data_IF_383233855400
#
_entry.id   IF_383233855400
#
_cell.length_a   1.000
_cell.length_b   1.000
_cell.length_c   1.000
_cell.angle_alpha   90.00
_cell.angle_beta   90.00
_cell.angle_gamma   90.00
#
_symmetry.space_group_name_H-M   'P 1'
#
loop_
_entity.id
_entity.type
_entity.pdbx_description
1 polymer ?
#
# COMPACT_ATOMS: atom_id res chain seq x y z
N UNK A 1 12.90 1.30 2.91
CA UNK A 1 13.49 2.26 1.20
C UNK A 1 11.77 2.43 0.45
N UNK A 2 11.74 1.95 -0.37
CA UNK A 2 10.61 2.22 -1.03
C UNK A 2 9.48 2.19 -0.49
N UNK A 3 9.00 1.69 0.80
CA UNK A 3 7.90 2.08 1.70
C UNK A 3 7.62 3.58 2.12
N UNK A 4 9.31 4.58 2.55
CA UNK A 4 9.05 5.61 2.68
C UNK A 4 8.86 6.60 1.63
N UNK A 5 9.32 6.20 0.32
CA UNK A 5 9.09 6.80 -1.23
C UNK A 5 7.34 6.79 -1.36
N UNK A 6 6.49 6.17 -0.89
CA UNK A 6 5.34 5.91 -1.36
C UNK A 6 4.81 6.50 -0.22
N UNK A 7 5.25 6.67 1.06
CA UNK A 7 4.41 8.00 2.17
C UNK A 7 5.09 9.37 1.42
N UNK A 8 5.94 9.94 0.85
CA UNK A 8 6.28 10.84 0.31
C UNK A 8 5.67 11.54 -0.76
N UNK A 9 5.32 10.73 -1.63
CA UNK A 9 4.53 10.23 -2.94
C UNK A 9 3.45 10.75 -2.36
N UNK A 10 2.27 10.09 -1.30
CA UNK A 10 1.49 10.61 -0.65
C UNK A 10 1.06 12.07 -0.44
N UNK A 11 1.99 12.57 0.39
CA UNK A 11 1.84 13.66 1.20
C UNK A 11 1.88 15.09 -0.12
N UNK A 12 3.16 14.49 -1.02
CA UNK A 12 3.27 15.39 -1.87
C UNK A 12 1.36 15.83 -2.94
N UNK A 13 0.79 14.05 -2.90
CA UNK A 13 -0.27 13.94 -4.06
C UNK A 13 -1.66 14.51 -3.00
N UNK A 14 -1.28 14.49 -1.73
CA UNK A 14 -2.32 15.57 -1.01
C UNK A 14 -2.24 16.56 -1.30
N UNK A 15 -1.13 17.13 -0.89
CA UNK A 15 -0.82 18.55 -1.51
C UNK A 15 -1.55 18.99 -2.71
N UNK A 16 -1.56 18.65 -4.17
CA UNK A 16 -1.57 18.21 -5.19
C UNK A 16 -3.25 18.32 -4.98
N UNK A 17 -4.05 16.95 -4.43
CA UNK A 17 -5.17 17.46 -4.26
C UNK A 17 -5.72 18.17 -3.39
N UNK A 18 -5.30 18.93 -2.27
CA UNK A 18 -6.26 20.16 -2.08
C UNK A 18 -5.95 21.33 -2.48
N UNK A 19 -4.84 21.68 -3.75
CA UNK A 19 -4.28 22.96 -3.59
C UNK A 19 -4.89 23.61 -5.23
N UNK A 20 -4.91 22.20 -6.38
CA UNK A 20 -4.45 22.25 -7.77
C UNK A 20 -5.30 21.26 -8.72
N UNK A 21 -6.27 20.15 -8.03
CA UNK A 21 -7.02 19.56 -8.58
C UNK A 21 -8.30 19.29 -7.92
N UNK A 22 -9.21 19.60 -8.40
CA UNK A 22 -10.64 19.18 -7.58
C UNK A 22 -11.38 17.65 -8.18
N UNK A 23 -10.25 16.83 -7.88
CA UNK A 23 -10.93 15.12 -8.26
C UNK A 23 -10.68 14.64 -6.80
N UNK A 24 -11.52 14.27 -6.04
CA UNK A 24 -11.74 13.22 -5.32
C UNK A 24 -10.64 12.13 -5.07
N UNK A 25 -10.89 11.43 -6.71
CA UNK A 25 -9.80 10.09 -6.88
C UNK A 25 -8.11 10.11 -5.96
N UNK A 26 -7.81 12.02 -6.39
CA UNK A 26 -6.45 11.78 -5.87
C UNK A 26 -6.52 12.07 -4.20
N UNK A 27 -7.76 12.69 -3.86
CA UNK A 27 -7.56 12.48 -2.29
C UNK A 27 -7.36 11.01 -1.62
N UNK A 28 -8.37 10.40 -2.34
CA UNK A 28 -8.16 8.56 -1.81
C UNK A 28 -6.88 8.00 -2.14
N UNK A 29 -6.14 8.07 -3.61
CA UNK A 29 -5.14 7.76 -3.54
C UNK A 29 -3.56 8.34 -2.97
N UNK A 30 -4.17 9.19 -2.46
CA UNK A 30 -2.69 10.06 -1.38
C UNK A 30 -2.65 10.03 -0.22
N UNK A 31 -3.67 9.06 0.47
CA UNK A 31 -4.29 7.74 1.63
C UNK A 31 -4.28 7.43 1.62
N UNK A 32 -4.30 6.56 0.69
CA UNK A 32 -3.82 4.97 0.07
C UNK A 32 -2.03 4.88 0.46
N UNK A 33 -1.99 5.68 -0.77
CA UNK A 33 -0.19 5.50 -0.34
C UNK A 33 0.73 5.86 0.71
N UNK A 34 0.01 6.84 1.66
CA UNK A 34 0.47 7.37 3.42
C UNK A 34 0.13 5.97 3.97
N UNK A 35 -1.00 5.50 3.82
CA UNK A 35 -1.34 4.36 4.96
C UNK A 35 -0.34 3.07 4.72
N UNK A 36 -0.58 2.92 3.56
CA UNK A 36 -0.21 1.80 2.87
C UNK A 36 1.43 1.53 3.01
N UNK A 37 2.15 3.14 2.70
CA UNK A 37 3.49 2.96 3.24
C UNK A 37 3.77 2.54 4.45
N UNK A 38 3.18 3.57 5.43
CA UNK A 38 3.58 3.10 7.02
C UNK A 38 3.36 1.81 7.41
N UNK A 39 2.49 1.15 6.97
CA UNK A 39 1.92 -0.73 7.03
C UNK A 39 3.01 -1.30 6.38
N UNK A 40 3.45 -0.91 5.55
CA UNK A 40 4.93 -1.89 4.75
C UNK A 40 5.93 -1.04 5.31
N UNK A 41 6.47 -0.27 5.80
CA UNK A 41 7.40 -0.21 7.14
C UNK A 41 7.17 -0.86 8.60
N UNK A 42 6.20 -0.86 8.88
CA UNK A 42 6.21 -1.94 9.91
C UNK A 42 6.21 -3.74 9.86
N UNK A 43 5.07 -3.47 8.78
CA UNK A 43 5.56 -4.94 8.02
C UNK A 43 6.94 -5.62 8.17
N UNK A 44 8.12 -4.49 7.82
CA UNK A 44 8.85 -4.71 7.39
C UNK A 44 10.18 -4.76 8.70
N UNK A 45 9.57 -4.13 9.64
CA UNK A 45 10.71 -3.57 11.02
C UNK A 45 9.77 -4.94 11.87
N UNK A 46 8.92 -6.09 11.67
CA UNK A 46 8.08 -6.91 12.48
C UNK A 46 9.08 -8.10 11.70
N UNK A 47 9.28 -7.92 10.26
CA UNK A 47 10.39 -9.12 9.92
C UNK A 47 11.51 -9.67 10.34
N UNK A 48 12.09 -8.20 10.98
CA UNK A 48 13.23 -8.10 11.78
C UNK A 48 13.22 -8.62 13.41
N UNK A 49 12.29 -8.91 13.28
CA UNK A 49 11.55 -9.05 14.95
C UNK A 49 11.10 -10.61 15.21
N UNK A 50 11.09 -11.29 14.16
CA UNK A 50 10.46 -12.40 14.15
C UNK A 50 11.03 -13.69 13.36
N UNK A 51 10.93 -15.00 14.05
CA UNK A 51 11.40 -15.91 13.25
C UNK A 51 10.99 -16.53 11.75
N UNK A 52 9.67 -15.58 11.16
CA UNK A 52 8.91 -15.81 10.54
C UNK A 52 9.30 -14.63 8.96
N UNK A 53 10.40 -14.40 8.92
CA UNK A 53 10.13 -12.97 8.05
C UNK A 53 9.49 -12.84 6.64
N UNK A 54 9.78 -14.05 5.95
CA UNK A 54 9.36 -14.30 4.57
C UNK A 54 7.86 -13.68 4.84
N UNK A 55 6.83 -14.10 5.77
CA UNK A 55 6.13 -13.41 5.40
C UNK A 55 5.77 -12.62 5.87
N UNK A 56 5.93 -11.71 6.35
CA UNK A 56 5.97 -10.84 6.40
C UNK A 56 6.39 -9.53 5.47
N UNK A 57 7.42 -9.58 5.07
CA UNK A 57 8.44 -9.02 3.85
C UNK A 57 7.63 -9.81 2.39
N UNK A 58 7.09 -10.99 2.18
CA UNK A 58 5.83 -10.71 1.38
C UNK A 58 4.80 -10.23 1.50
N UNK A 59 3.89 -10.19 2.47
CA UNK A 59 2.95 -8.73 2.80
C UNK A 59 3.50 -7.48 2.58
N UNK A 60 4.94 -7.07 3.21
CA UNK A 60 4.87 -5.88 2.78
C UNK A 60 5.26 -5.66 1.10
N UNK A 61 5.95 -6.56 0.68
CA UNK A 61 6.27 -5.93 -0.76
C UNK A 61 4.96 -6.41 -1.64
N UNK A 62 4.00 -7.32 -1.50
CA UNK A 62 2.92 -7.13 -2.24
C UNK A 62 1.93 -5.71 -1.84
N UNK A 63 1.85 -5.19 -0.65
CA UNK A 63 1.38 -4.58 -0.25
C UNK A 63 1.49 -2.98 -1.42
N UNK A 64 3.00 -2.98 -1.72
CA UNK A 64 3.53 -1.67 -2.07
C UNK A 64 3.17 -2.03 -3.40
N UNK A 65 3.62 -2.80 -4.09
CA UNK A 65 2.81 -3.63 -5.04
C UNK A 65 1.74 -2.98 -5.57
N UNK A 66 1.07 -3.55 -4.68
CA UNK A 66 -0.97 -3.47 -4.79
C UNK A 66 -1.07 -2.06 -4.91
N UNK A 67 -0.88 -0.60 -3.96
CA UNK A 67 -0.78 0.05 -3.91
C UNK A 67 -0.07 1.56 -4.94
N UNK A 68 0.66 0.94 -5.07
CA UNK A 68 1.42 1.22 -6.41
C UNK A 68 0.66 1.61 -7.65
N UNK A 69 0.41 0.19 -7.99
CA UNK A 69 -0.89 0.02 -8.85
C UNK A 69 -2.35 0.68 -8.64
N UNK A 70 -2.69 0.42 -7.35
CA UNK A 70 -3.83 1.00 -7.54
C UNK A 70 -4.01 2.58 -7.35
N UNK A 71 -3.27 3.18 -6.83
CA UNK A 71 -3.17 4.99 -6.70
C UNK A 71 -2.58 5.53 -8.01
N UNK A 72 -1.59 4.87 -8.65
CA UNK A 72 -1.16 5.11 -9.93
C UNK A 72 -2.21 4.87 -11.06
N UNK A 73 -2.67 4.17 -10.87
CA UNK A 73 -3.99 4.67 -11.87
C UNK A 73 -4.92 5.35 -11.30
N UNK A 74 -5.73 5.38 -10.61
CA UNK A 74 -6.03 6.44 -10.17
C UNK A 74 -5.90 7.35 -10.07
N UNK A 75 -4.06 7.97 -9.92
CA UNK A 75 -3.34 9.49 -10.27
C UNK A 75 -3.29 9.59 -11.93
N UNK A 76 -2.92 8.72 -12.82
CA UNK A 76 -3.58 8.55 -14.38
C UNK A 76 -4.27 8.54 -14.81
N UNK A 77 -5.55 8.70 -14.30
CA UNK A 77 -6.87 8.54 -14.65
C UNK A 77 -6.81 10.20 -14.30
N UNK A 78 -6.98 10.79 -12.90
CA UNK A 78 -7.08 12.10 -12.90
C UNK A 78 -6.43 13.17 -13.77
N UNK A 79 -4.94 13.04 -13.65
CA UNK A 79 -4.09 13.92 -14.27
C UNK A 79 -3.94 13.37 -16.02
N UNK A 80 -3.76 12.35 -16.38
CA UNK A 80 -3.79 11.96 -17.75
C UNK A 80 -4.57 11.97 -18.61
N UNK A 81 -5.88 11.25 -17.95
CA UNK A 81 -7.13 11.37 -18.40
C UNK A 81 -7.22 9.36 -18.83
N UNK A 82 -6.31 8.80 -18.70
CA UNK A 82 -6.65 7.39 -18.61
C UNK A 82 -5.93 6.78 -17.96
N UNK A 83 -6.13 5.04 -17.82
CA UNK A 83 -6.13 4.10 -16.88
C UNK A 83 -4.87 3.68 -17.51
N UNK A 84 -3.85 3.42 -16.50
CA UNK A 84 -2.29 2.54 -16.71
C UNK A 84 -2.86 0.80 -18.05
N UNK A 85 -4.00 0.55 -17.19
CA UNK A 85 -4.41 -0.32 -17.95
C UNK A 85 -5.77 -0.83 -18.07
N UNK A 86 -6.61 -2.07 -18.66
CA UNK A 86 -7.92 -2.61 -17.71
C UNK A 86 -7.93 -3.03 -16.94
N UNK A 87 -8.67 -2.67 -15.69
CA UNK A 87 -8.65 -3.05 -14.44
C UNK A 87 -7.78 -2.77 -13.72
N UNK A 88 -6.74 -1.99 -13.92
CA UNK A 88 -5.63 -1.81 -12.93
C UNK A 88 -6.11 -1.65 -11.57
N UNK A 89 -6.87 -0.41 -11.23
CA UNK A 89 -7.41 -0.39 -9.74
C UNK A 89 -8.09 -1.29 -8.96
N UNK A 90 -8.78 -1.85 -9.56
CA UNK A 90 -9.87 -2.70 -9.38
C UNK A 90 -8.58 -4.01 -8.92
N UNK A 91 -7.80 -4.62 -9.59
CA UNK A 91 -6.75 -5.56 -9.53
C UNK A 91 -5.83 -5.30 -8.68
N UNK A 92 -5.25 -3.47 -8.50
CA UNK A 92 -4.58 -2.78 -7.00
C UNK A 92 -4.93 -3.50 -5.53
N UNK A 93 -6.70 -2.75 -5.75
CA UNK A 93 -7.45 -2.73 -4.78
C UNK A 93 -7.36 -4.72 -4.24
N UNK A 94 -7.68 -5.44 -4.87
CA UNK A 94 -7.94 -6.41 -4.23
C UNK A 94 -6.91 -7.42 -3.48
N UNK A 95 -5.69 -6.81 -4.52
CA UNK A 95 -3.96 -7.22 -4.08
C UNK A 95 -3.81 -6.38 -2.68
N UNK A 96 -4.65 -5.39 -2.49
CA UNK A 96 -3.89 -4.77 -1.13
C UNK A 96 -4.89 -5.63 0.28
N UNK A 97 -6.69 -6.09 -0.28
CA UNK A 97 -7.26 -6.82 0.48
C UNK A 97 -6.35 -7.77 0.84
N UNK A 98 -5.58 -8.87 -0.28
CA UNK A 98 -5.15 -10.07 0.08
C UNK A 98 -3.37 -9.52 1.25
N UNK A 99 -2.98 -8.46 1.16
CA UNK A 99 -1.63 -8.03 1.52
C UNK A 99 -2.13 -8.14 3.20
N UNK A 100 -3.15 -7.42 3.28
CA UNK A 100 -3.70 -7.14 4.79
C UNK A 100 -4.14 -9.09 4.91
N UNK A 101 -4.61 -9.57 4.77
CA UNK A 101 -5.42 -10.73 5.03
C UNK A 101 -4.34 -11.70 5.68
N UNK A 102 -3.09 -11.50 4.33
CA UNK A 102 -1.76 -12.35 4.68
C UNK A 102 -1.12 -11.64 6.19
N UNK A 103 -0.91 -10.52 6.32
CA UNK A 103 -0.36 -9.86 7.41
C UNK A 103 -1.25 -10.52 8.67
N UNK A 104 -2.30 -10.02 8.64
CA UNK A 104 -3.22 -10.35 9.40
C UNK A 104 -3.15 -11.94 10.37
N UNK A 105 -3.30 -12.66 9.06
CA UNK A 105 -3.14 -14.33 8.85
C UNK A 105 -1.75 -14.73 9.48
N UNK A 106 -0.75 -14.16 9.34
CA UNK A 106 1.44 -14.19 9.82
C UNK A 106 0.81 -13.81 11.30
N UNK A 107 0.63 -12.34 11.74
CA UNK A 107 0.24 -12.44 12.70
C UNK A 107 -0.34 -13.08 13.96
N UNK A 108 -1.37 -13.90 13.36
CA UNK A 108 -2.52 -15.02 14.34
C UNK A 108 -1.38 -15.90 14.30
N UNK A 109 -0.84 -16.58 13.32
CA UNK A 109 -0.03 -18.06 13.48
C UNK A 109 0.85 -17.46 14.23
N UNK A 110 1.80 -16.49 13.98
CA UNK A 110 2.87 -15.84 15.26
C UNK A 110 2.71 -16.04 16.60
N UNK A 111 1.69 -15.35 16.79
CA UNK A 111 0.98 -15.06 18.08
C UNK A 111 0.86 -16.87 18.77
N UNK A 112 0.56 -17.55 17.91
CA UNK A 112 -0.39 -19.04 18.07
C UNK A 112 1.22 -19.98 18.38
N UNK A 113 2.08 -19.46 17.70
CA UNK A 113 3.52 -20.61 17.70
C UNK A 113 4.54 -19.74 18.60
N UNK A 114 4.31 -18.42 18.55
CA UNK A 114 5.38 -17.76 19.34
C UNK A 114 5.69 -17.32 20.91
N UNK A 115 4.23 -18.00 21.07
CA UNK A 115 3.52 -17.74 22.65
C UNK A 115 4.73 -17.87 23.42
N UNK A 116 4.62 -16.91 24.58
CA UNK A 116 5.18 -17.10 25.70
C UNK A 116 6.26 -18.29 26.24
#
# INVERSE_FOLDING_TARGET
>A
GLAGFLGAAGVALSAVAAHRVADPGLATAALFLILHGAAAVGLSALAGATPWPAVFLAAASLMIFAVTLFSGDVVARALLGGRLFPMAAPMGGSLLILSWSLAGLAGIVGAIRGGP
#
